data_IF_239619328324
#
_entry.id   IF_239619328324
#
_cell.length_a   1.000
_cell.length_b   1.000
_cell.length_c   1.000
_cell.angle_alpha   90.00
_cell.angle_beta   90.00
_cell.angle_gamma   90.00
#
_symmetry.space_group_name_H-M   'P 1'
#
loop_
_entity.id
_entity.type
_entity.pdbx_description
1 polymer ?
#
# COMPACT_ATOMS: atom_id res chain seq x y z
N UNK A 1 -14.08 -0.05 -11.54
CA UNK A 1 -14.86 0.45 -9.91
C UNK A 1 -13.84 1.38 -8.99
N UNK A 2 -14.52 2.44 -8.84
CA UNK A 2 -13.61 3.23 -8.07
C UNK A 2 -13.48 3.27 -6.78
N UNK A 3 -12.47 3.61 -5.83
CA UNK A 3 -12.74 3.87 -4.40
C UNK A 3 -13.19 5.50 -3.88
N UNK A 4 -14.15 4.84 -3.30
CA UNK A 4 -14.71 6.62 -3.02
C UNK A 4 -13.78 6.48 -1.58
N UNK A 5 -13.41 7.72 -1.50
CA UNK A 5 -12.32 8.01 -0.05
C UNK A 5 -13.35 9.98 0.22
N UNK A 6 -13.98 9.20 1.71
CA UNK A 6 -15.02 10.19 2.50
C UNK A 6 -14.46 11.04 3.98
N UNK A 7 -13.88 11.82 3.37
CA UNK A 7 -13.84 13.10 4.39
C UNK A 7 -14.91 13.26 4.65
N UNK A 8 -15.18 13.67 6.19
CA UNK A 8 -16.37 14.09 7.23
C UNK A 8 -15.51 15.37 7.91
N UNK A 9 -16.55 15.45 8.10
CA UNK A 9 -16.64 16.97 9.31
C UNK A 9 -16.33 16.88 10.85
N UNK A 10 -16.64 18.02 11.37
CA UNK A 10 -16.69 17.64 12.71
C UNK A 10 -18.11 17.34 13.28
N UNK A 11 -18.61 17.53 12.08
CA UNK A 11 -20.54 17.36 12.07
C UNK A 11 -20.77 16.10 11.52
N UNK A 12 -20.07 16.02 10.94
CA UNK A 12 -20.18 14.02 10.04
C UNK A 12 -20.34 14.32 8.91
N UNK A 13 -21.08 15.48 8.06
CA UNK A 13 -20.97 16.20 6.62
C UNK A 13 -19.81 16.16 6.44
N UNK A 14 -20.23 15.18 5.01
CA UNK A 14 -19.22 14.91 3.88
C UNK A 14 -18.82 16.05 3.23
N UNK A 15 -17.70 16.54 3.24
CA UNK A 15 -16.73 17.59 2.79
C UNK A 15 -16.65 17.70 1.57
N UNK A 16 -16.01 16.28 1.16
CA UNK A 16 -14.92 16.28 0.03
C UNK A 16 -15.26 14.60 -0.07
N UNK A 17 -16.56 13.72 -1.46
CA UNK A 17 -16.04 12.57 -1.58
C UNK A 17 -14.79 12.57 -3.33
N UNK A 18 -13.93 12.34 -3.15
CA UNK A 18 -13.17 12.12 -4.35
C UNK A 18 -12.48 11.18 -4.99
N UNK A 19 -13.29 10.71 -6.02
CA UNK A 19 -13.10 9.30 -6.86
C UNK A 19 -11.49 9.25 -7.37
N UNK A 20 -10.94 8.88 -6.73
CA UNK A 20 -9.54 8.36 -7.28
C UNK A 20 -9.55 7.21 -8.22
N UNK A 21 -9.13 7.34 -9.34
CA UNK A 21 -8.69 6.19 -9.84
C UNK A 21 -7.37 5.54 -9.73
N UNK A 22 -7.15 4.97 -9.19
CA UNK A 22 -5.51 4.40 -8.68
C UNK A 22 -4.75 3.61 -9.75
N UNK A 23 -3.64 4.59 -10.31
CA UNK A 23 -3.35 3.85 -11.43
C UNK A 23 -2.18 2.92 -11.37
N UNK A 24 -1.74 2.28 -11.94
CA UNK A 24 -0.44 1.27 -12.10
C UNK A 24 0.94 2.46 -11.62
N UNK A 25 0.75 3.63 -11.88
CA UNK A 25 1.56 4.27 -11.62
C UNK A 25 2.02 4.39 -10.28
N UNK A 26 0.85 4.83 -9.82
CA UNK A 26 0.76 5.04 -8.00
C UNK A 26 0.70 3.69 -7.11
N UNK A 27 0.13 2.88 -7.82
CA UNK A 27 0.45 1.07 -6.84
C UNK A 27 2.32 1.32 -7.07
N UNK A 28 2.66 1.76 -8.17
CA UNK A 28 4.56 1.14 -8.31
C UNK A 28 4.78 2.44 -7.08
N UNK A 29 4.72 3.65 -7.43
CA UNK A 29 5.17 4.46 -6.55
C UNK A 29 5.27 4.18 -4.92
N UNK A 30 4.00 3.98 -4.55
CA UNK A 30 3.66 3.51 -3.69
C UNK A 30 4.31 2.13 -2.97
N UNK A 31 4.44 1.07 -3.73
CA UNK A 31 5.01 0.01 -3.34
C UNK A 31 6.85 0.24 -3.79
N UNK A 32 7.38 0.78 -4.41
CA UNK A 32 8.29 1.31 -4.15
C UNK A 32 9.18 2.60 -3.23
N UNK A 33 8.09 2.80 -2.79
CA UNK A 33 8.39 3.72 -1.20
C UNK A 33 8.40 3.12 -0.23
N UNK A 34 7.26 2.05 -0.17
CA UNK A 34 7.22 0.92 1.55
C UNK A 34 8.29 -0.34 1.07
N UNK A 35 8.87 -0.67 0.01
CA UNK A 35 9.86 -1.52 -0.13
C UNK A 35 11.20 -0.61 0.06
N UNK A 36 11.48 0.75 -0.28
CA UNK A 36 12.62 2.16 0.58
C UNK A 36 12.60 1.66 2.17
N UNK A 37 11.35 2.57 2.70
CA UNK A 37 10.86 2.47 4.19
C UNK A 37 11.53 1.32 4.70
N UNK A 38 11.50 0.25 4.21
CA UNK A 38 12.09 -1.39 4.81
C UNK A 38 13.09 -1.46 4.72
N UNK A 39 13.77 -0.91 3.41
CA UNK A 39 15.12 -1.55 2.96
C UNK A 39 16.07 -1.79 4.17
N UNK A 40 16.41 -0.76 4.83
CA UNK A 40 17.06 -0.50 6.03
C UNK A 40 17.02 -1.83 7.04
N UNK A 41 15.93 -2.39 7.00
CA UNK A 41 15.74 -3.74 7.82
C UNK A 41 16.79 -4.76 7.33
N UNK A 42 16.78 -4.76 6.15
CA UNK A 42 17.63 -5.87 5.19
C UNK A 42 19.14 -5.64 5.00
N UNK A 43 19.60 -4.71 6.37
CA UNK A 43 20.82 -4.83 6.04
C UNK A 43 21.56 -5.69 6.59
N UNK A 44 23.03 -6.08 6.60
CA UNK A 44 23.78 -7.34 6.76
C UNK A 44 23.95 -7.46 8.35
N UNK A 45 24.04 -6.39 8.99
CA UNK A 45 23.85 -6.42 10.42
C UNK A 45 22.73 -7.12 11.08
N UNK A 46 21.84 -7.05 10.38
CA UNK A 46 20.50 -7.53 11.09
C UNK A 46 19.99 -9.04 10.39
N UNK A 47 19.71 -9.96 11.30
CA UNK A 47 18.70 -10.92 10.25
C UNK A 47 17.51 -10.65 9.86
N UNK A 48 17.39 -10.24 9.22
CA UNK A 48 16.03 -9.96 8.77
C UNK A 48 14.53 -11.03 9.36
N UNK A 49 13.49 -10.49 9.98
CA UNK A 49 12.43 -11.65 10.19
C UNK A 49 11.61 -12.30 8.85
N UNK A 50 11.52 -13.46 9.36
CA UNK A 50 10.43 -13.71 8.16
C UNK A 50 9.29 -13.09 7.63
N UNK A 51 8.57 -12.82 9.03
CA UNK A 51 7.13 -11.84 8.49
C UNK A 51 7.49 -10.40 7.34
N UNK A 52 8.73 -10.01 7.65
CA UNK A 52 9.38 -8.65 6.94
C UNK A 52 9.76 -9.31 5.73
N UNK A 53 10.40 -10.39 5.51
CA UNK A 53 10.10 -11.24 3.88
C UNK A 53 8.76 -11.74 3.38
N UNK A 54 8.19 -11.85 4.45
CA UNK A 54 7.00 -12.15 3.85
C UNK A 54 6.39 -10.68 3.25
N UNK A 55 6.11 -10.04 4.30
CA UNK A 55 5.47 -8.58 3.70
C UNK A 55 6.07 -7.89 2.68
N UNK A 56 7.36 -7.60 2.12
CA UNK A 56 8.43 -7.41 1.15
C UNK A 56 7.58 -8.48 -0.31
N UNK A 57 7.42 -9.60 -0.03
CA UNK A 57 7.04 -10.27 -1.35
C UNK A 57 5.65 -9.97 -1.45
N UNK A 58 4.68 -9.67 -0.42
CA UNK A 58 3.52 -9.33 -0.46
C UNK A 58 3.51 -7.99 -1.62
N UNK A 59 4.66 -6.84 -1.19
CA UNK A 59 4.39 -5.82 -1.78
C UNK A 59 4.81 -5.90 -3.25
N UNK A 60 5.54 -6.76 -3.50
CA UNK A 60 5.77 -6.93 -5.09
C UNK A 60 4.59 -8.04 -5.70
N UNK A 61 3.75 -8.85 -5.00
CA UNK A 61 2.84 -9.94 -5.38
C UNK A 61 1.36 -8.63 -6.08
N UNK A 62 1.28 -7.43 -5.25
CA UNK A 62 0.28 -6.20 -5.60
C UNK A 62 0.20 -6.12 -6.67
N UNK A 63 1.27 -6.63 -7.96
CA UNK A 63 1.38 -5.68 -9.10
C UNK A 63 0.73 -7.32 -10.27
N UNK A 64 -0.09 -8.34 -9.56
CA UNK A 64 -0.42 -9.66 -9.69
C UNK A 64 -1.82 -9.07 -9.92
N UNK A 65 -2.72 -8.28 -9.12
CA UNK A 65 -3.53 -8.15 -8.95
C UNK A 65 -4.26 -7.67 -10.59
N UNK A 66 -5.50 -8.65 -10.92
CA UNK A 66 -6.30 -8.02 -12.07
C UNK A 66 -6.40 -6.24 -12.84
N UNK A 67 -6.45 -5.40 -11.82
CA UNK A 67 -6.72 -4.21 -11.49
C UNK A 67 -5.94 -3.41 -10.75
N UNK A 68 -5.76 -1.90 -10.77
CA UNK A 68 -4.65 -1.19 -9.83
C UNK A 68 -5.73 -0.83 -8.68
N UNK A 69 -6.94 -0.48 -8.85
CA UNK A 69 -7.87 -0.62 -7.72
C UNK A 69 -8.01 -2.08 -6.90
N UNK A 70 -7.97 -2.93 -7.53
CA UNK A 70 -7.83 -4.20 -6.28
C UNK A 70 -6.86 -4.26 -5.74
N UNK A 71 -5.83 -3.93 -6.70
CA UNK A 71 -3.99 -4.07 -5.72
C UNK A 71 -4.24 -3.00 -4.97
N UNK A 72 -4.75 -1.63 -5.13
CA UNK A 72 -5.13 -0.77 -3.64
C UNK A 72 -5.46 -1.07 -3.01
N UNK A 73 -6.53 -2.16 -2.79
CA UNK A 73 -7.60 -2.88 -1.50
C UNK A 73 -6.29 -3.67 -0.77
N UNK A 74 -5.95 -4.70 -1.59
CA UNK A 74 -5.06 -5.68 -0.84
C UNK A 74 -3.47 -5.24 -0.26
N UNK A 75 -2.88 -4.00 0.29
CA UNK A 75 -1.71 -3.50 0.64
C UNK A 75 -1.83 -4.34 1.87
N UNK A 76 -0.51 -4.81 1.66
CA UNK A 76 -0.37 -5.55 3.17
C UNK A 76 -0.03 -4.68 4.73
N UNK A 77 0.17 -4.93 5.42
CA UNK A 77 0.26 -4.15 6.79
C UNK A 77 1.91 -4.62 7.36
N UNK A 78 2.50 -3.51 7.77
CA UNK A 78 3.61 -3.83 8.20
C UNK A 78 3.69 -4.19 9.48
N UNK A 79 4.56 -5.55 9.81
CA UNK A 79 4.56 -6.38 11.34
C UNK A 79 5.21 -5.59 12.67
N UNK A 80 4.80 -5.58 13.66
CA UNK A 80 5.10 -5.04 14.53
C UNK A 80 6.93 -5.33 15.10
#
# INVERSE_FOLDING_TARGET
>A
MNREEHYFDEDGQLIRSNTFDVTWTDVRAKRDQLLSDTDWRAMKDRILPGEWKEYRQALRDITEHPDPNSAADAWPHPPE
#
